data_IF_258157040010
#
_entry.id   IF_258157040010
#
_cell.length_a   1.000
_cell.length_b   1.000
_cell.length_c   1.000
_cell.angle_alpha   90.00
_cell.angle_beta   90.00
_cell.angle_gamma   90.00
#
_symmetry.space_group_name_H-M   'P 1'
#
loop_
_entity.id
_entity.type
_entity.pdbx_description
1 polymer ?
#
# COMPACT_ATOMS: atom_id res chain seq x y z
N UNK A 1 -1.44 -11.73 -14.73
CA UNK A 1 -0.57 -10.41 -14.05
C UNK A 1 -2.43 -9.63 -13.57
N UNK A 2 -2.11 -9.11 -12.71
CA UNK A 2 -3.47 -8.28 -12.44
C UNK A 2 -2.69 -7.02 -11.77
N UNK A 3 -3.02 -5.92 -12.31
CA UNK A 3 -2.64 -4.31 -11.60
C UNK A 3 -4.05 -3.38 -11.38
N UNK A 4 -3.88 -2.88 -10.59
CA UNK A 4 -5.12 -2.12 -10.01
C UNK A 4 -4.63 -0.69 -9.38
N UNK A 5 -5.13 0.41 -9.75
CA UNK A 5 -4.81 1.74 -9.32
C UNK A 5 -5.96 2.10 -8.67
N UNK A 6 -5.61 2.27 -7.05
CA UNK A 6 -7.14 3.10 -6.80
C UNK A 6 -8.03 2.44 -6.63
N UNK A 7 -8.13 1.26 -6.41
CA UNK A 7 -9.49 0.52 -6.71
C UNK A 7 -10.93 0.67 -5.85
N UNK A 8 -10.27 1.13 -4.75
CA UNK A 8 -11.22 1.35 -3.43
C UNK A 8 -11.26 2.72 -3.36
N UNK A 9 -11.12 3.50 -3.97
CA UNK A 9 -10.99 5.27 -3.62
C UNK A 9 -12.58 5.72 -3.64
N UNK A 10 -13.19 5.11 -5.08
CA UNK A 10 -14.90 5.66 -5.06
C UNK A 10 -15.63 4.91 -4.28
N UNK A 11 -15.44 3.80 -3.18
CA UNK A 11 -16.40 3.07 -2.41
C UNK A 11 -16.89 3.54 -0.72
N UNK A 12 -17.95 3.66 -0.75
CA UNK A 12 -18.09 3.77 0.83
C UNK A 12 -17.17 2.93 1.43
N UNK A 13 -17.44 2.81 3.01
CA UNK A 13 -16.19 1.75 3.69
C UNK A 13 -16.77 0.78 3.72
N UNK A 14 -17.98 0.60 4.18
CA UNK A 14 -18.66 -0.86 4.16
C UNK A 14 -18.64 -1.69 3.14
N UNK A 15 -18.46 -0.90 1.90
CA UNK A 15 -18.79 -1.54 0.48
C UNK A 15 -17.07 -1.79 0.10
N UNK A 16 -16.20 -1.03 0.80
CA UNK A 16 -14.11 -1.26 0.73
C UNK A 16 -14.43 -2.21 1.58
N UNK A 17 -14.77 -2.69 2.61
CA UNK A 17 -14.51 -3.71 3.39
C UNK A 17 -14.58 -5.12 2.49
N UNK A 18 -15.86 -5.31 2.64
CA UNK A 18 -16.76 -6.60 1.53
C UNK A 18 -15.71 -6.90 0.60
N UNK A 19 -15.41 -5.56 -0.76
CA UNK A 19 -14.60 -5.96 -1.81
C UNK A 19 -13.12 -5.94 -1.72
N UNK A 20 -12.57 -5.99 -0.46
CA UNK A 20 -11.18 -6.23 0.02
C UNK A 20 -11.32 -7.74 0.69
N UNK A 21 -11.96 -8.47 1.09
CA UNK A 21 -12.20 -9.33 1.90
C UNK A 21 -12.17 -10.25 0.47
N UNK A 22 -13.37 -10.46 -0.39
CA UNK A 22 -13.61 -10.88 -1.39
C UNK A 22 -11.99 -10.99 -2.35
N UNK A 23 -11.58 -9.84 -2.40
CA UNK A 23 -10.45 -9.43 -3.31
C UNK A 23 -9.28 -10.60 -2.58
N UNK A 24 -9.02 -10.80 -1.55
CA UNK A 24 -8.05 -11.97 -0.61
C UNK A 24 -8.76 -13.03 -1.06
N UNK A 25 -9.69 -13.47 -0.77
CA UNK A 25 -10.09 -14.57 -1.11
C UNK A 25 -9.56 -14.92 -2.63
N UNK A 26 -10.23 -14.52 -3.50
CA UNK A 26 -9.89 -14.37 -4.88
C UNK A 26 -8.48 -14.85 -5.17
N UNK A 27 -7.96 -14.04 -4.51
CA UNK A 27 -5.90 -13.92 -4.84
C UNK A 27 -5.45 -15.07 -4.89
N UNK A 28 -5.74 -15.46 -2.97
CA UNK A 28 -5.36 -16.43 -2.31
C UNK A 28 -5.38 -18.33 -2.90
N UNK A 29 -6.64 -17.91 -4.04
CA UNK A 29 -7.11 -19.29 -4.77
C UNK A 29 -6.63 -18.82 -6.11
N UNK A 30 -6.58 -17.98 -6.39
CA UNK A 30 -5.88 -17.87 -8.35
C UNK A 30 -4.72 -17.74 -8.14
N UNK A 31 -3.57 -17.91 -7.85
CA UNK A 31 -1.50 -17.71 -7.67
C UNK A 31 -1.87 -16.72 -8.34
N UNK A 32 -2.42 -15.95 -8.89
CA UNK A 32 -2.11 -14.25 -9.62
C UNK A 32 -1.00 -13.58 -8.90
N UNK A 33 -0.38 -13.13 -9.81
CA UNK A 33 0.44 -11.64 -8.97
C UNK A 33 -0.63 -10.96 -9.52
N UNK A 34 -0.61 -9.90 -8.16
CA UNK A 34 -1.17 -9.18 -8.39
C UNK A 34 -0.63 -7.43 -7.77
N UNK A 35 -0.70 -6.27 -8.21
CA UNK A 35 0.02 -5.38 -7.73
C UNK A 35 -0.99 -3.77 -7.85
N UNK A 36 -0.71 -3.46 -6.73
CA UNK A 36 -1.76 -2.51 -6.00
C UNK A 36 -1.30 -1.32 -5.85
N UNK A 37 -1.78 -0.34 -6.23
CA UNK A 37 -1.42 0.89 -5.80
C UNK A 37 -2.56 1.41 -5.17
N UNK A 38 -2.18 2.22 -3.97
CA UNK A 38 -3.33 2.54 -2.81
C UNK A 38 -2.90 4.11 -2.50
N UNK A 39 -2.99 4.63 -1.70
CA UNK A 39 -2.61 5.93 -0.75
C UNK A 39 -3.05 5.81 0.91
N UNK A 40 -3.85 3.91 1.23
CA UNK A 40 -3.88 3.62 2.25
C UNK A 40 -3.02 2.52 3.16
N UNK A 41 -2.32 3.13 3.93
CA UNK A 41 -1.27 2.02 4.99
C UNK A 41 -2.35 0.76 5.30
N UNK A 42 -3.43 1.15 5.96
CA UNK A 42 -3.96 -0.21 6.25
C UNK A 42 -4.80 -1.05 5.37
N UNK A 43 -4.83 -0.70 3.75
CA UNK A 43 -5.04 -1.13 2.86
C UNK A 43 -3.30 -1.54 2.09
N UNK A 44 -2.48 -1.58 2.43
CA UNK A 44 -0.92 -2.04 1.92
C UNK A 44 -0.58 -3.26 2.80
N UNK A 45 -1.12 -2.96 4.30
CA UNK A 45 -0.80 -3.98 5.38
C UNK A 45 -1.95 -5.20 5.10
N UNK A 46 -2.97 -4.78 4.95
CA UNK A 46 -3.83 -5.82 4.48
C UNK A 46 -3.50 -6.71 2.97
N UNK A 47 -3.03 -5.61 2.25
CA UNK A 47 -3.39 -6.96 0.81
C UNK A 47 -2.02 -7.37 0.61
N UNK A 48 -1.22 -6.21 0.64
CA UNK A 48 0.38 -6.50 0.21
C UNK A 48 0.94 -7.47 1.01
N UNK A 49 2.10 -8.57 0.61
CA UNK A 49 3.41 -9.55 0.97
C UNK A 49 4.14 -8.78 1.06
N UNK A 50 4.37 -7.81 -0.06
CA UNK A 50 5.54 -6.41 -0.25
C UNK A 50 4.92 -5.24 -0.56
N UNK A 51 5.42 -4.23 0.50
CA UNK A 51 4.80 -3.03 0.48
C UNK A 51 6.32 -2.14 -0.04
N UNK A 52 6.45 -1.68 -1.54
CA UNK A 52 7.09 -0.79 -2.28
C UNK A 52 6.39 1.02 -1.76
N UNK A 53 7.21 1.92 -1.31
CA UNK A 53 7.41 2.96 -1.15
C UNK A 53 7.98 3.66 -2.28
N UNK A 54 6.66 4.78 -2.93
CA UNK A 54 7.82 5.94 -3.59
C UNK A 54 7.80 6.74 -3.44
N UNK A 55 8.90 7.38 -4.12
CA UNK A 55 9.59 9.14 -3.32
C UNK A 55 8.83 10.02 -4.73
N UNK A 56 8.40 11.33 -4.30
CA UNK A 56 7.79 12.19 -5.33
C UNK A 56 9.18 13.05 -6.02
N UNK A 57 8.86 12.71 -7.18
CA UNK A 57 9.71 13.64 -8.40
C UNK A 57 11.75 13.87 -7.96
N UNK A 58 12.49 12.64 -8.69
CA UNK A 58 12.00 11.92 -9.45
C UNK A 58 11.45 10.49 -8.52
N UNK A 59 10.72 9.85 -9.17
CA UNK A 59 9.93 8.66 -8.67
C UNK A 59 10.67 7.34 -8.32
N UNK A 60 11.58 7.76 -7.50
CA UNK A 60 12.55 6.41 -6.69
C UNK A 60 12.06 5.52 -5.75
N UNK A 61 12.54 4.35 -5.40
CA UNK A 61 11.95 3.51 -4.26
C UNK A 61 12.34 3.93 -3.26
N UNK A 62 11.89 4.64 -2.12
CA UNK A 62 12.40 4.91 -0.95
C UNK A 62 12.61 3.60 -0.19
N UNK A 63 11.89 2.55 -0.11
CA UNK A 63 11.84 1.79 0.64
C UNK A 63 10.69 0.26 -0.32
N UNK A 64 11.13 -0.86 0.54
CA UNK A 64 10.97 -2.09 -0.07
C UNK A 64 10.22 -2.97 0.79
N UNK A 65 9.50 -2.67 1.73
CA UNK A 65 9.30 -3.70 2.98
C UNK A 65 8.50 -4.71 2.98
N UNK A 66 8.93 -6.08 3.59
CA UNK A 66 8.22 -6.99 3.74
C UNK A 66 7.33 -7.33 4.68
N UNK A 67 6.03 -7.43 4.62
CA UNK A 67 4.95 -7.48 5.65
C UNK A 67 4.85 -8.92 6.11
N UNK A 68 4.90 -8.18 7.83
CA UNK A 68 5.47 -10.24 8.46
C UNK A 68 4.35 -10.87 8.87
N UNK A 69 2.88 -10.67 8.17
CA UNK A 69 1.72 -11.05 8.88
C UNK A 69 1.43 -12.45 8.33
N UNK A 70 1.55 -13.31 8.51
CA UNK A 70 0.91 -14.83 7.88
C UNK A 70 -0.44 -14.81 6.98
N UNK A 71 -0.79 -15.41 6.01
CA UNK A 71 -2.32 -15.78 5.67
C UNK A 71 -2.55 -16.45 5.75
N UNK A 72 -4.02 -16.65 6.03
CA UNK A 72 -4.68 -15.67 5.34
C UNK A 72 -4.77 -14.39 6.22
N UNK A 73 -5.32 -13.16 5.82
CA UNK A 73 -5.87 -12.19 6.77
C UNK A 73 -7.04 -11.35 6.92
N UNK A 74 -7.14 -10.98 8.19
CA UNK A 74 -8.12 -10.37 8.26
C UNK A 74 -7.96 -8.69 8.68
N UNK A 75 -8.81 -8.18 8.80
CA UNK A 75 -8.56 -6.54 9.39
C UNK A 75 -8.26 -6.91 10.90
N UNK A 76 -8.87 -7.15 11.49
CA UNK A 76 -8.74 -7.84 13.09
C UNK A 76 -7.60 -8.46 13.01
N UNK A 77 -6.98 -9.62 12.73
CA UNK A 77 -6.24 -9.89 12.34
C UNK A 77 -4.95 -9.20 12.39
N UNK A 78 -4.71 -8.27 11.36
CA UNK A 78 -3.49 -7.45 10.75
C UNK A 78 -3.09 -6.57 12.05
N UNK A 79 -4.25 -6.00 12.75
CA UNK A 79 -4.42 -4.67 13.69
C UNK A 79 -3.95 -5.75 14.97
N UNK A 80 -3.95 -6.46 15.63
CA UNK A 80 -3.57 -7.24 16.49
C UNK A 80 -2.23 -7.60 16.35
N UNK A 81 -1.81 -7.91 15.13
CA UNK A 81 -0.17 -8.61 14.86
C UNK A 81 0.47 -7.41 15.83
N UNK A 82 1.67 -7.67 16.62
CA UNK A 82 2.80 -7.03 17.24
C UNK A 82 3.34 -5.99 16.26
N UNK A 83 3.68 -6.40 15.05
CA UNK A 83 4.26 -6.10 14.13
C UNK A 83 3.72 -4.83 13.19
N UNK A 84 2.45 -4.66 13.68
CA UNK A 84 1.34 -4.03 12.94
C UNK A 84 1.81 -2.24 13.20
N UNK A 85 1.86 -1.78 14.38
CA UNK A 85 2.31 -1.04 15.16
C UNK A 85 3.16 -0.32 14.57
N UNK A 86 4.44 -0.99 14.46
CA UNK A 86 5.78 -0.62 14.94
C UNK A 86 5.93 -0.14 12.70
N UNK A 87 4.94 -0.98 12.25
CA UNK A 87 5.51 -1.53 10.31
C UNK A 87 4.57 0.03 9.91
N UNK A 88 3.35 -0.09 10.85
CA UNK A 88 2.54 1.57 10.41
C UNK A 88 3.71 3.00 10.27
N UNK A 89 3.73 2.58 11.62
CA UNK A 89 4.56 3.84 12.30
C UNK A 89 5.94 4.30 11.05
N UNK A 90 6.38 2.74 10.38
CA UNK A 90 7.91 3.16 9.88
C UNK A 90 7.12 3.55 8.51
N UNK A 91 6.09 2.90 7.54
CA UNK A 91 5.64 3.29 6.52
C UNK A 91 5.35 4.82 6.17
N UNK A 92 4.44 5.49 7.78
CA UNK A 92 3.74 6.38 7.75
C UNK A 92 5.06 7.58 8.01
N UNK A 93 6.30 7.29 8.74
CA UNK A 93 7.45 8.36 8.73
C UNK A 93 7.86 8.50 7.51
N UNK A 94 8.57 7.10 6.18
CA UNK A 94 8.40 7.61 5.41
C UNK A 94 7.74 8.63 4.24
N UNK A 95 6.38 8.15 4.85
CA UNK A 95 5.51 9.05 3.26
C UNK A 95 5.38 10.63 3.87
N UNK A 96 5.71 10.92 5.90
CA UNK A 96 5.56 12.11 5.62
C UNK A 96 7.22 12.80 5.53
N UNK A 97 8.49 12.01 5.17
CA UNK A 97 9.64 12.86 5.48
C UNK A 97 9.20 12.58 3.87
N UNK A 98 8.67 12.13 2.90
CA UNK A 98 8.56 12.40 1.30
C UNK A 98 7.58 13.82 1.07
N UNK A 99 6.60 13.92 1.82
CA UNK A 99 5.82 15.24 1.92
C UNK A 99 6.36 16.21 2.13
N UNK A 100 7.20 16.00 3.11
CA UNK A 100 7.87 17.31 3.58
C UNK A 100 9.45 17.75 2.91
N UNK A 101 9.84 16.91 1.64
CA UNK A 101 10.89 17.33 0.47
C UNK A 101 10.46 18.52 0.06
N UNK A 102 10.96 19.81 -0.35
CA UNK A 102 11.02 20.61 -1.63
C UNK A 102 10.73 20.08 -2.72
N UNK A 103 9.23 20.06 -3.45
CA UNK A 103 9.75 19.83 -4.68
C UNK A 103 10.67 20.76 -5.72
N UNK A 104 11.66 20.10 -5.28
CA UNK A 104 12.62 20.88 -6.89
C UNK A 104 11.99 21.08 -8.58
N UNK A 105 11.29 22.00 -8.63
CA UNK A 105 11.06 22.53 -10.02
C UNK A 105 11.24 22.30 -11.20
N UNK A 106 10.46 21.09 -11.91
CA UNK A 106 11.11 20.58 -13.07
C UNK A 106 11.38 21.81 -13.41
N UNK A 107 12.85 21.91 -14.14
CA UNK A 107 13.45 22.57 -14.99
C UNK A 107 13.43 22.66 -16.17
N UNK A 108 12.27 22.24 -16.88
CA UNK A 108 11.62 22.66 -18.05
C UNK A 108 12.59 23.73 -18.56
N UNK A 109 14.06 23.46 -19.19
CA UNK A 109 14.67 24.15 -20.07
C UNK A 109 13.67 24.70 -21.13
N UNK A 110 13.46 26.07 -21.58
CA UNK A 110 13.24 26.43 -22.64
C UNK A 110 13.98 26.07 -23.90
N UNK A 111 13.43 25.18 -25.05
CA UNK A 111 14.08 25.07 -26.23
C UNK A 111 14.55 26.33 -27.16
#
# INVERSE_FOLDING_TARGET
LLLMDEPFAALDEQTRFVLQEELLSIWENSGKTVIFITHSIDEAMLLGDRIVVFGSNPGTIEADLAVPFPRPRTLAGVRSEPASAPLFDRIWSLLRSEAARPQRASGIAPR
#
